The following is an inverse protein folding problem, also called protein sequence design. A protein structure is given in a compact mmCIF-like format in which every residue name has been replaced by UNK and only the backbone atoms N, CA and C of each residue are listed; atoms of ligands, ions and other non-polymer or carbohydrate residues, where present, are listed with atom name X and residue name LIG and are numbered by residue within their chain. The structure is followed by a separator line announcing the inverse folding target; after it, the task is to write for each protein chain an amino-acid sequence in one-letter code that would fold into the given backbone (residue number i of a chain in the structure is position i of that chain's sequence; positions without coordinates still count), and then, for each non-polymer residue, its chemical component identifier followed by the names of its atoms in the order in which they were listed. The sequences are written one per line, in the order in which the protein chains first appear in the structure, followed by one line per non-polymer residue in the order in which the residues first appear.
data_IF_640814001089
#
_entry.id   IF_640814001089
#
_cell.length_a   1.000
_cell.length_b   1.000
_cell.length_c   1.000
_cell.angle_alpha   90.00
_cell.angle_beta   90.00
_cell.angle_gamma   90.00
#
_symmetry.space_group_name_H-M   'P 1'
#
loop_
_entity.id
_entity.type
_entity.pdbx_description
1 polymer ?
#
# COMPACT_ATOMS: atom_id res chain seq x y z
N UNK A 1 -8.14 2.86 -4.52
CA UNK A 1 -9.23 1.83 -4.34
C UNK A 1 -8.44 0.50 -3.88
N UNK A 2 -8.51 -0.53 -5.55
CA UNK A 2 -8.06 -2.00 -4.85
C UNK A 2 -7.14 -2.26 -3.59
N UNK A 3 -6.23 -1.52 -3.55
CA UNK A 3 -4.69 -1.78 -3.02
C UNK A 3 -4.94 -1.40 -1.65
N UNK A 4 -6.28 -0.67 -1.71
CA UNK A 4 -6.77 -0.20 0.06
C UNK A 4 -7.76 -1.49 0.52
N UNK A 5 -8.48 -1.60 -0.30
CA UNK A 5 -9.58 -2.63 -0.12
C UNK A 5 -8.81 -4.16 0.31
N UNK A 6 -7.61 -4.67 -0.48
CA UNK A 6 -6.47 -5.13 0.25
C UNK A 6 -6.22 -5.40 1.59
N UNK A 7 -5.38 -3.91 2.01
CA UNK A 7 -4.80 -3.76 3.05
C UNK A 7 -6.00 -3.40 4.51
N UNK A 8 -7.49 -3.01 4.03
CA UNK A 8 -8.49 -3.10 4.74
C UNK A 8 -9.04 -4.54 5.23
N UNK A 9 -8.74 -5.51 4.40
CA UNK A 9 -9.23 -7.19 3.95
C UNK A 9 -7.91 -7.49 5.08
N UNK A 10 -6.94 -6.97 4.70
CA UNK A 10 -6.05 -7.92 5.54
C UNK A 10 -5.74 -7.55 6.70
N UNK A 11 -5.77 -5.67 7.55
CA UNK A 11 -5.92 -5.40 8.48
C UNK A 11 -7.21 -6.53 9.47
N UNK A 12 -8.39 -6.34 9.23
CA UNK A 12 -9.59 -6.52 9.74
C UNK A 12 -9.19 -8.45 10.22
N UNK A 13 -8.68 -9.07 9.02
CA UNK A 13 -8.24 -10.12 9.34
C UNK A 13 -6.95 -10.38 10.52
N UNK A 14 -6.22 -9.51 10.94
CA UNK A 14 -5.10 -9.97 11.73
C UNK A 14 -5.66 -9.32 13.10
N UNK A 15 -6.52 -7.93 13.19
CA UNK A 15 -6.99 -7.78 14.65
C UNK A 15 -8.10 -8.08 14.69
N UNK A 16 -8.88 -8.69 14.08
CA UNK A 16 -10.49 -9.13 14.95
C UNK A 16 -10.56 -10.75 14.50
N UNK A 17 -9.58 -11.50 13.60
CA UNK A 17 -9.79 -13.13 13.44
C UNK A 17 -8.93 -13.66 14.54
N UNK A 18 -9.95 -14.63 15.51
CA UNK A 18 -8.82 -15.29 16.43
C UNK A 18 -8.27 -16.39 15.93
N UNK A 19 -8.46 -16.92 14.99
CA UNK A 19 -7.52 -17.90 14.03
C UNK A 19 -6.48 -17.65 13.21
N UNK A 20 -6.21 -15.83 12.79
CA UNK A 20 -5.33 -15.72 11.94
C UNK A 20 -4.30 -15.19 13.44
N UNK A 21 -4.92 -14.75 14.72
CA UNK A 21 -4.22 -14.01 15.41
C UNK A 21 -3.33 -15.23 16.42
N UNK A 22 -3.94 -16.45 16.62
CA UNK A 22 -3.81 -17.42 17.19
C UNK A 22 -2.37 -18.12 16.24
N UNK A 23 -2.55 -17.99 14.29
CA UNK A 23 -1.40 -18.37 13.51
C UNK A 23 0.23 -17.83 13.72
N UNK A 24 -0.78 -16.91 13.72
CA UNK A 24 0.30 -15.37 14.16
C UNK A 24 1.59 -15.69 14.83
N UNK A 25 1.08 -15.54 16.87
CA UNK A 25 1.68 -15.91 17.97
C UNK A 25 2.15 -17.13 17.31
N UNK A 26 1.57 -18.44 16.95
CA UNK A 26 2.16 -19.64 16.93
C UNK A 26 3.75 -19.72 16.07
N UNK A 27 3.73 -18.51 15.17
CA UNK A 27 4.93 -18.30 14.00
C UNK A 27 5.57 -17.30 14.89
N UNK A 28 5.18 -16.42 15.81
CA UNK A 28 6.47 -15.34 16.09
C UNK A 28 6.37 -15.34 17.19
N UNK A 29 5.68 -16.10 18.31
CA UNK A 29 5.94 -15.25 19.79
C UNK A 29 5.09 -14.59 20.29
N UNK A 30 4.60 -13.97 19.66
CA UNK A 30 3.65 -12.45 19.85
C UNK A 30 2.48 -11.92 18.91
N UNK A 31 2.05 -11.26 19.14
CA UNK A 31 0.47 -10.75 18.85
C UNK A 31 1.21 -9.92 17.53
N UNK A 32 0.54 -9.65 16.04
CA UNK A 32 0.46 -8.62 15.02
C UNK A 32 0.61 -7.26 15.69
N UNK A 33 2.13 -6.76 15.32
CA UNK A 33 2.03 -4.77 16.23
C UNK A 33 0.95 -4.10 14.81
N UNK A 34 -0.49 -4.60 15.44
CA UNK A 34 -0.98 -3.30 13.90
C UNK A 34 -2.02 -3.46 15.32
N UNK A 35 -2.32 -2.12 15.21
CA UNK A 35 -3.37 -1.16 15.82
C UNK A 35 -4.43 -0.80 15.15
N UNK A 36 -5.85 -0.72 16.15
CA UNK A 36 -7.14 0.03 15.33
C UNK A 36 -6.59 1.65 14.70
N UNK A 37 -5.63 2.11 14.91
CA UNK A 37 -5.11 3.42 14.23
C UNK A 37 -4.91 3.02 13.01
N UNK A 38 -3.94 2.09 12.56
CA UNK A 38 -3.64 1.62 11.19
C UNK A 38 -4.58 1.54 10.45
N UNK A 39 -6.23 0.85 10.88
CA UNK A 39 -7.22 0.07 10.38
C UNK A 39 -8.00 1.72 9.55
N UNK A 40 -7.58 2.83 10.85
CA UNK A 40 -8.44 3.76 10.71
C UNK A 40 -8.07 4.83 9.24
N UNK A 41 -6.98 4.59 9.30
CA UNK A 41 -5.73 5.46 8.25
C UNK A 41 -6.17 4.47 6.79
N UNK A 42 -6.10 3.48 6.94
CA UNK A 42 -6.43 2.85 5.85
C UNK A 42 -7.73 2.49 5.14
N UNK A 43 -8.79 2.78 6.08
CA UNK A 43 -9.99 3.32 5.44
C UNK A 43 -9.99 4.51 5.14
N UNK A 44 -9.42 5.34 5.61
CA UNK A 44 -9.21 6.77 5.36
C UNK A 44 -9.13 6.88 3.76
N UNK A 45 -8.14 6.21 3.57
CA UNK A 45 -7.32 5.87 2.35
C UNK A 45 -8.51 5.96 1.37
N UNK A 46 -9.38 4.29 1.59
CA UNK A 46 -10.54 4.53 0.46
C UNK A 46 -11.31 5.71 0.49
N UNK A 47 -11.67 6.03 1.32
CA UNK A 47 -12.34 6.89 1.44
C UNK A 47 -12.14 8.41 0.61
N UNK A 48 -10.89 8.98 0.42
CA UNK A 48 -9.99 9.64 -0.10
C UNK A 48 -10.07 9.75 -1.52
N UNK A 49 -9.65 8.41 -1.76
CA UNK A 49 -9.86 7.63 -3.32
C UNK A 49 -11.06 7.63 -3.62
N UNK A 50 -12.38 7.57 -3.09
CA UNK A 50 -13.67 7.74 -3.65
C UNK A 50 -13.94 9.22 -3.94
N UNK A 51 -13.71 10.22 -2.93
CA UNK A 51 -13.78 11.42 -3.08
C UNK A 51 -12.76 11.78 -4.43
N UNK A 52 -11.45 11.50 -4.74
CA UNK A 52 -11.14 11.25 -5.97
C UNK A 52 -11.45 10.89 -7.21
N UNK A 53 -12.08 9.87 -7.22
CA UNK A 53 -13.25 9.24 -8.19
C UNK A 53 -14.25 10.33 -8.55
N UNK A 54 -15.12 9.90 -7.69
CA UNK A 54 -16.55 11.08 -7.08
C UNK A 54 -16.09 12.22 -8.41
N UNK A 55 -14.88 12.80 -8.47
CA UNK A 55 -14.38 14.73 -8.53
C UNK A 55 -13.95 13.94 -10.18
N UNK A 56 -13.52 13.14 -10.57
CA UNK A 56 -13.34 12.15 -11.75
C UNK A 56 -14.86 12.74 -12.91
N UNK A 57 -15.71 12.12 -12.01
CA UNK A 57 -16.92 11.72 -13.07
C UNK A 57 -18.46 12.56 -12.79
N UNK A 58 -18.16 13.21 -11.67
CA UNK A 58 -19.64 13.52 -10.87
C UNK A 58 -19.39 15.27 -10.62
N UNK A 59 -18.39 15.81 -10.86
CA UNK A 59 -17.79 17.22 -10.15
C UNK A 59 -17.95 18.06 -11.52
N UNK A 60 -17.91 17.40 -12.45
CA UNK A 60 -17.95 18.37 -14.16
C UNK A 60 -16.72 19.16 -14.57
N UNK A 61 -15.76 18.59 -14.02
CA UNK A 61 -14.12 19.32 -14.38
C UNK A 61 -14.09 18.43 -15.61
N UNK A 62 -13.12 19.38 -16.90
CA UNK A 62 -12.74 18.70 -17.63
C UNK A 62 -11.70 17.98 -17.82
N UNK A 63 -12.72 17.00 -18.12
CA UNK A 63 -12.05 15.45 -18.33
C UNK A 63 -11.81 14.87 -19.71
N UNK A 64 -10.58 14.38 -20.21
CA UNK A 64 -10.15 14.17 -21.34
C UNK A 64 -10.89 12.90 -21.54
N UNK A 65 -11.22 12.49 -22.21
CA UNK A 65 -12.02 11.22 -22.73
C UNK A 65 -11.13 9.74 -22.25
N UNK A 66 -11.22 9.06 -21.07
CA UNK A 66 -11.14 8.13 -20.64
C UNK A 66 -10.40 7.03 -21.53
N UNK A 67 -9.19 7.26 -21.80
CA UNK A 67 -8.34 5.97 -23.00
C UNK A 67 -7.60 5.17 -22.50
N UNK A 68 -8.36 3.95 -22.28
CA UNK A 68 -7.34 2.76 -20.92
C UNK A 68 -6.24 2.47 -21.99
N UNK A 69 -5.06 2.45 -22.03
CA UNK A 69 -3.63 2.06 -22.52
C UNK A 69 -3.81 0.13 -22.66
N UNK A 70 -3.59 -0.57 -23.09
CA UNK A 70 -3.65 -2.14 -23.74
C UNK A 70 -2.85 -2.20 -22.40
N UNK A 71 -1.72 -2.14 -21.69
CA UNK A 71 -0.78 -2.40 -20.67
C UNK A 71 -2.06 -2.16 -19.25
N UNK A 72 -2.66 -1.03 -19.10
CA UNK A 72 -3.17 -0.73 -18.13
C UNK A 72 -4.42 -1.45 -18.32
N UNK A 73 -5.07 -2.16 -19.02
CA UNK A 73 -5.90 -2.91 -18.68
C UNK A 73 -5.46 -4.62 -18.37
N UNK A 74 -4.64 -4.87 -19.14
CA UNK A 74 -3.53 -6.25 -18.80
C UNK A 74 -3.47 -6.28 -17.47
N UNK A 75 -2.63 -4.96 -16.48
CA UNK A 75 -1.88 -4.85 -15.04
C UNK A 75 -3.46 -5.00 -14.18
N UNK A 76 -4.54 -4.53 -15.09
CA UNK A 76 -5.91 -4.13 -13.84
C UNK A 76 -6.21 -5.98 -13.92
N UNK A 77 -6.44 -6.69 -15.19
CA UNK A 77 -7.09 -7.50 -15.16
C UNK A 77 -6.10 -8.69 -14.88
N UNK A 78 -4.98 -8.76 -14.90
CA UNK A 78 -3.98 -9.59 -13.56
C UNK A 78 -4.03 -9.69 -12.40
N UNK A 79 -4.25 -8.16 -12.06
CA UNK A 79 -4.54 -7.58 -10.41
C UNK A 79 -5.95 -8.39 -9.95
N UNK A 80 -6.70 -8.56 -10.60
CA UNK A 80 -8.09 -8.40 -10.11
C UNK A 80 -8.46 -10.63 -10.08
N UNK A 81 -7.61 -11.08 -11.15
CA UNK A 81 -7.17 -12.35 -11.17
C UNK A 81 -6.35 -13.24 -10.11
N UNK A 82 -5.25 -12.10 -10.11
CA UNK A 82 -4.31 -12.67 -8.56
C UNK A 82 -5.32 -12.14 -7.03
N UNK A 83 -6.24 -10.86 -7.15
CA UNK A 83 -6.64 -11.21 -5.87
C UNK A 83 -8.18 -12.39 -5.80
N UNK A 84 -8.46 -12.74 -6.78
CA UNK A 84 -9.48 -13.59 -7.04
C UNK A 84 -8.66 -15.09 -6.39
N UNK A 85 -7.55 -15.60 -7.01
CA UNK A 85 -7.23 -16.81 -6.81
C UNK A 85 -6.76 -17.04 -5.36
N UNK A 86 -5.95 -15.77 -4.81
CA UNK A 86 -6.15 -15.85 -3.40
C UNK A 86 -7.14 -16.47 -2.70
N UNK A 87 -8.23 -15.62 -2.88
CA UNK A 87 -9.47 -15.47 -2.35
C UNK A 87 -9.98 -17.49 -2.35
N UNK A 88 -9.74 -17.62 -3.31
CA UNK A 88 -10.08 -19.11 -3.80
C UNK A 88 -9.58 -20.41 -3.27
N UNK A 89 -8.30 -19.65 -2.94
CA UNK A 89 -6.98 -20.85 -2.52
C UNK A 89 -7.81 -20.93 -0.57
N UNK A 90 -8.14 -20.19 -0.12
CA UNK A 90 -8.71 -20.68 0.86
C UNK A 90 -9.92 -21.62 0.51
N UNK A 91 -11.23 -21.41 -0.05
CA UNK A 91 -11.49 -22.22 0.02
C UNK A 91 -11.60 -24.00 -0.64
N UNK A 92 -10.42 -23.84 -1.37
CA UNK A 92 -9.73 -25.20 -1.74
C UNK A 92 -8.97 -26.00 -0.35
N UNK A 93 -8.53 -25.08 0.12
CA UNK A 93 -7.62 -25.65 2.06
C UNK A 93 -8.68 -26.28 2.83
N UNK A 94 -9.74 -25.17 2.52
CA UNK A 94 -11.08 -25.89 4.00
C UNK A 94 -11.65 -26.95 3.21
N UNK A 95 -11.59 -27.26 1.76
CA UNK A 95 -12.54 -28.17 1.52
C UNK A 95 -11.15 -29.81 1.02
N UNK A 96 -10.14 -29.29 0.68
CA UNK A 96 -9.10 -30.73 1.05
C UNK A 96 -9.17 -30.74 2.38
N UNK A 97 -9.22 -29.92 3.23
CA UNK A 97 -8.31 -30.85 4.47
C UNK A 97 -9.97 -31.40 5.45
N UNK A 98 -10.75 -31.54 4.47
CA UNK A 98 -11.82 -32.79 4.67
C UNK A 98 -12.27 -33.84 4.20
N UNK A 99 -10.62 -34.08 3.11
CA UNK A 99 -10.75 -34.89 2.03
C UNK A 99 -9.59 -35.93 2.37
N UNK A 100 -8.38 -35.49 2.41
CA UNK A 100 -7.45 -35.87 2.85
C UNK A 100 -6.21 -35.40 3.89
N UNK A 101 -5.39 -35.97 4.32
CA UNK A 101 -4.87 -35.63 6.05
C UNK A 101 -3.41 -35.58 5.70
N UNK A 102 -3.07 -35.38 4.60
CA UNK A 102 -1.41 -35.42 3.82
C UNK A 102 -1.01 -34.36 4.73
N UNK A 103 0.64 -33.93 4.25
CA UNK A 103 1.23 -32.89 5.43
C UNK A 103 1.49 -31.83 4.33
N UNK A 104 0.78 -31.33 3.44
CA UNK A 104 0.90 -30.42 2.78
C UNK A 104 0.94 -29.29 3.27
N UNK A 105 2.12 -27.88 3.12
CA UNK A 105 1.86 -26.70 3.59
C UNK A 105 0.33 -26.10 3.02
N UNK A 106 -0.31 -26.05 4.13
CA UNK A 106 -1.74 -25.51 3.85
C UNK A 106 -1.97 -24.16 3.71
N UNK A 107 -2.32 -23.80 2.73
CA UNK A 107 -2.88 -21.98 2.64
C UNK A 107 -3.55 -21.58 3.41
N UNK A 108 -2.88 -20.79 4.69
CA UNK A 108 -3.81 -20.60 5.92
C UNK A 108 -4.87 -19.34 5.63
N UNK A 109 -5.33 -18.92 6.57
CA UNK A 109 -6.07 -17.53 6.51
C UNK A 109 -4.87 -16.30 6.68
N UNK A 110 -4.04 -16.80 7.83
CA UNK A 110 -2.99 -15.41 8.01
C UNK A 110 -1.94 -15.69 6.93
N UNK A 111 -1.75 -17.01 5.57
CA UNK A 111 -1.09 -16.42 4.56
C UNK A 111 -1.85 -15.52 3.45
N UNK A 112 -3.33 -15.08 3.46
CA UNK A 112 -4.12 -14.89 2.91
C UNK A 112 -4.29 -13.31 3.59
N UNK A 113 -3.99 -13.05 4.64
CA UNK A 113 -3.83 -11.80 5.33
C UNK A 113 -2.47 -10.83 5.03
N UNK A 114 -1.60 -12.05 5.18
CA UNK A 114 -0.16 -11.35 5.10
C UNK A 114 0.04 -11.24 3.14
N UNK A 115 -0.51 -11.85 2.56
CA UNK A 115 -0.46 -11.38 0.97
C UNK A 115 -1.40 -10.73 0.60
N UNK A 116 -2.38 -10.40 0.95
CA UNK A 116 -3.46 -9.02 0.61
C UNK A 116 -2.33 -7.78 1.46
N UNK A 117 -1.91 -8.07 2.16
CA UNK A 117 -0.88 -6.47 2.94
C UNK A 117 0.32 -6.42 1.71
N UNK A 118 0.77 -7.14 1.01
CA UNK A 118 2.22 -7.39 0.03
C UNK A 118 1.03 -7.19 -1.27
N UNK A 119 0.11 -7.76 -1.50
CA UNK A 119 -0.61 -6.91 -2.56
C UNK A 119 -1.42 -5.47 -2.35
N UNK A 120 -1.12 -4.69 -1.25
CA UNK A 120 -0.99 -3.14 -1.45
C UNK A 120 0.38 -2.27 -1.75
N UNK A 121 1.05 -3.28 -1.24
CA UNK A 121 2.78 -3.16 -1.55
C UNK A 121 2.85 -2.80 -3.02
N UNK A 122 2.70 -3.77 -3.68
CA UNK A 122 2.71 -3.76 -5.20
C UNK A 122 1.85 -3.08 -6.11
N UNK A 123 0.65 -2.56 -5.69
CA UNK A 123 0.20 -1.61 -6.27
C UNK A 123 0.43 -0.46 -5.71
N UNK A 124 1.14 -0.30 -4.74
CA UNK A 124 2.09 0.88 -4.37
C UNK A 124 3.08 1.20 -5.67
N UNK A 125 3.98 0.02 -5.93
CA UNK A 125 4.71 0.02 -6.84
C UNK A 125 4.24 0.63 -8.33
N UNK A 126 3.61 0.09 -8.36
CA UNK A 126 2.42 0.36 -9.69
C UNK A 126 2.25 0.96 -10.11
N UNK A 127 1.56 2.12 -8.98
CA UNK A 127 1.04 3.49 -9.44
C UNK A 127 2.68 4.68 -9.73
N UNK A 128 3.57 3.94 -8.36
CA UNK A 128 4.62 5.21 -8.10
C UNK A 128 5.48 5.17 -9.76
N UNK A 129 5.74 3.83 -9.89
CA UNK A 129 6.76 3.73 -10.88
C UNK A 129 6.21 4.75 -12.34
N UNK A 130 5.32 4.50 -12.85
CA UNK A 130 4.47 5.40 -14.06
C UNK A 130 5.05 6.71 -13.72
N UNK A 131 3.98 7.49 -12.35
CA UNK A 131 4.12 8.72 -12.17
C UNK A 131 5.19 9.24 -12.12
N UNK A 132 6.25 8.66 -11.08
CA UNK A 132 7.79 9.40 -10.94
C UNK A 132 8.29 9.16 -12.77
N UNK A 133 8.15 8.70 -13.96
CA UNK A 133 8.38 8.63 -14.73
C UNK A 133 7.61 9.83 -15.67
N UNK A 134 6.51 10.17 -15.72
CA UNK A 134 5.22 10.77 -16.29
C UNK A 134 5.63 12.10 -15.85
N UNK A 135 6.10 12.54 -14.55
CA UNK A 135 6.72 13.94 -14.10
C UNK A 135 8.27 14.01 -14.65
N UNK A 136 9.17 12.91 -14.60
CA UNK A 136 10.61 13.45 -14.94
C UNK A 136 10.33 13.67 -16.86
N UNK A 137 9.50 12.79 -17.78
CA UNK A 137 9.23 13.05 -19.22
C UNK A 137 8.63 14.56 -19.57
N UNK A 138 7.79 14.98 -18.18
CA UNK A 138 7.16 16.38 -18.80
C UNK A 138 8.21 17.36 -17.59
N UNK A 139 9.06 17.28 -17.32
CA UNK A 139 9.83 18.42 -16.27
C UNK A 139 9.22 18.57 -15.72
N UNK A 140 8.10 18.51 -14.83
CA UNK A 140 6.82 19.40 -14.22
C UNK A 140 6.13 18.58 -13.39
N UNK A 141 5.87 18.86 -11.97
CA UNK A 141 4.79 17.79 -11.16
C UNK A 141 3.67 19.14 -11.07
N UNK A 142 3.50 20.21 -12.00
CA UNK A 142 2.24 20.72 -11.72
C UNK A 142 1.10 20.28 -11.90
N UNK A 143 0.24 20.41 -11.32
CA UNK A 143 -1.13 19.40 -11.34
C UNK A 143 -0.85 18.38 -10.16
N UNK A 144 -0.07 17.74 -9.64
CA UNK A 144 0.44 16.76 -8.45
C UNK A 144 0.62 17.35 -7.09
N UNK A 145 -0.44 16.85 -6.17
CA UNK A 145 -0.67 17.05 -4.68
C UNK A 145 0.76 17.01 -4.20
N UNK A 146 1.45 18.00 -3.93
CA UNK A 146 2.50 18.12 -2.87
C UNK A 146 2.49 18.04 -1.30
N UNK A 147 1.19 18.88 -1.37
CA UNK A 147 0.53 18.67 0.04
C UNK A 147 0.51 16.89 0.41
N UNK A 148 0.06 16.21 -0.07
CA UNK A 148 -0.24 14.92 0.11
C UNK A 148 0.90 14.34 0.46
N UNK A 149 2.15 14.44 -0.68
CA UNK A 149 3.50 13.52 0.03
C UNK A 149 4.18 14.10 0.98
N UNK A 150 3.80 15.65 1.19
CA UNK A 150 4.19 15.44 2.67
C UNK A 150 3.62 15.09 4.31
N UNK A 151 2.07 14.60 3.92
CA UNK A 151 1.47 14.01 4.75
C UNK A 151 1.45 12.81 4.67
N UNK A 152 2.01 12.20 3.39
CA UNK A 152 2.49 10.74 2.90
C UNK A 152 3.34 10.42 3.80
N UNK A 153 4.63 11.31 4.08
CA UNK A 153 5.99 11.30 4.31
C UNK A 153 6.01 11.34 5.69
N UNK A 154 5.26 11.99 6.54
CA UNK A 154 5.09 11.97 7.54
C UNK A 154 4.18 10.89 8.03
N UNK A 155 3.31 10.74 8.15
CA UNK A 155 2.28 9.51 7.80
C UNK A 155 3.37 8.08 8.35
N UNK A 156 4.05 7.88 7.09
CA UNK A 156 5.08 7.04 6.77
C UNK A 156 6.15 7.15 8.35
N UNK A 157 6.84 7.83 8.33
CA UNK A 157 7.83 8.27 9.21
C UNK A 157 7.20 7.79 10.87
N UNK A 158 5.92 8.04 11.44
CA UNK A 158 5.12 8.07 11.98
C UNK A 158 5.03 6.39 12.35
N UNK A 159 4.09 5.89 11.42
CA UNK A 159 4.38 4.58 11.37
C UNK A 159 5.41 3.55 11.02
N UNK A 160 6.36 4.07 11.42
CA UNK A 160 7.26 3.05 11.17
C UNK A 160 7.73 3.13 12.47
N UNK A 161 7.95 4.63 13.51
CA UNK A 161 7.96 5.15 14.84
C UNK A 161 7.04 4.12 15.81
N UNK A 162 5.70 4.32 15.36
CA UNK A 162 4.60 3.29 16.13
C UNK A 162 5.22 1.73 16.14
N UNK A 163 5.67 1.72 15.06
CA UNK A 163 6.25 -0.36 14.75
C UNK A 163 7.39 -0.66 15.79
N UNK A 164 8.28 0.73 16.43
CA UNK A 164 9.86 0.31 16.80
C UNK A 164 8.98 0.43 18.44
N UNK A 165 8.19 1.61 18.73
CA UNK A 165 7.74 1.66 20.15
C UNK A 165 6.85 0.15 20.36
N UNK A 166 5.75 -0.08 19.94
CA UNK A 166 4.79 -1.02 19.79
C UNK A 166 5.56 -2.58 20.07
N UNK A 167 6.69 -3.12 18.91
CA UNK A 167 7.68 -4.13 19.23
C UNK A 167 8.22 -3.78 20.44
N UNK A 168 8.78 -2.87 20.79
CA UNK A 168 9.74 -2.88 22.43
C UNK A 168 8.68 -2.83 23.16
N UNK A 169 7.21 -2.01 23.59
CA UNK A 169 6.37 -2.83 24.63
C UNK A 169 5.90 -4.19 24.53
N UNK A 170 5.88 -4.70 23.50
CA UNK A 170 5.33 -6.07 23.22
C UNK A 170 6.52 -7.19 24.20
N UNK A 171 7.72 -6.77 23.76
CA UNK A 171 9.01 -7.83 23.69
C UNK A 171 10.13 -7.22 24.94
N UNK A 172 9.96 -6.45 25.16
CA UNK A 172 11.10 -5.45 26.00
C UNK A 172 12.50 -5.15 25.14
N UNK A 173 12.73 -5.71 23.93
CA UNK A 173 14.07 -5.23 22.68
C UNK A 173 13.12 -5.11 21.40
N UNK A 174 14.55 -4.25 21.05
CA UNK A 174 14.53 -3.92 19.64
C UNK A 174 14.76 -4.75 18.75
N UNK A 175 14.02 -5.99 18.21
CA UNK A 175 14.53 -7.28 17.10
C UNK A 175 14.12 -6.59 15.50
N UNK A 176 14.83 -6.98 14.91
CA UNK A 176 15.04 -6.83 13.64
C UNK A 176 13.90 -7.58 12.72
N UNK A 177 14.08 -9.30 13.25
CA UNK A 177 12.88 -10.36 12.86
C UNK A 177 11.75 -9.72 13.29
N UNK A 178 11.33 -8.92 14.67
CA UNK A 178 9.84 -8.55 14.71
C UNK A 178 9.62 -7.47 13.50
N UNK A 179 9.98 -6.82 13.56
CA UNK A 179 9.55 -5.89 12.17
C UNK A 179 9.87 -6.14 11.17
N UNK A 180 10.37 -6.99 10.68
CA UNK A 180 10.42 -8.07 9.32
C UNK A 180 9.03 -8.56 9.25
N UNK A 181 8.91 -9.68 10.58
CA UNK A 181 7.53 -10.06 10.50
C UNK A 181 6.24 -9.19 10.36
N UNK A 182 6.39 -7.80 10.45
CA UNK A 182 5.13 -7.27 10.55
C UNK A 182 5.87 -6.21 9.26
N UNK A 183 5.89 -7.23 8.12
CA UNK A 183 6.80 -6.50 7.12
C UNK A 183 6.18 -5.97 6.22
N UNK A 184 4.55 -5.87 6.23
CA UNK A 184 3.18 -5.43 5.62
C UNK A 184 2.97 -3.90 5.91
N UNK A 185 3.34 -3.47 7.45
CA UNK A 185 3.95 -1.96 7.56
C UNK A 185 4.76 -1.63 7.59
N UNK A 186 5.93 -2.46 7.86
CA UNK A 186 7.39 -1.89 7.16
C UNK A 186 7.59 -1.31 6.05
N UNK A 187 7.54 -2.37 5.28
CA UNK A 187 7.32 -2.51 3.71
C UNK A 187 6.77 -0.95 2.67
N UNK A 188 5.44 -1.07 3.55
CA UNK A 188 4.28 -0.11 2.71
C UNK A 188 4.73 1.15 3.57
N UNK A 189 5.35 1.27 4.48
CA UNK A 189 6.12 2.80 4.91
C UNK A 189 7.67 3.13 4.09
N UNK A 190 8.40 2.16 4.08
CA UNK A 190 9.77 2.21 3.36
C UNK A 190 9.19 2.61 2.05
N UNK A 191 8.49 1.94 1.10
CA UNK A 191 8.09 1.81 -0.22
C UNK A 191 7.47 3.61 -0.40
N UNK A 192 6.66 4.20 0.52
CA UNK A 192 6.56 5.43 0.89
C UNK A 192 7.46 6.01 0.63
N UNK A 193 7.68 5.93 1.94
CA UNK A 193 8.76 7.23 1.66
C UNK A 193 9.75 7.37 1.00
N UNK A 194 10.42 6.29 0.19
CA UNK A 194 11.50 6.08 -0.95
C UNK A 194 10.57 6.69 -2.05
N UNK A 195 9.31 6.72 -2.52
CA UNK A 195 8.76 7.41 -3.57
C UNK A 195 8.52 8.98 -3.61
N UNK A 196 8.22 8.85 -2.04
CA UNK A 196 7.91 10.57 -1.65
C UNK A 196 8.99 11.51 -1.46
N UNK A 197 10.23 10.88 -1.36
CA UNK A 197 11.52 11.62 -1.56
C UNK A 197 12.05 11.44 -2.67
N UNK A 198 11.81 10.61 -3.71
CA UNK A 198 11.78 10.89 -5.01
C UNK A 198 10.08 12.18 -5.55
N UNK A 199 9.30 12.30 -5.36
CA UNK A 199 8.35 13.41 -5.86
C UNK A 199 9.09 14.47 -4.89
N UNK A 200 9.49 14.71 -4.17
CA UNK A 200 9.89 16.25 -3.45
C UNK A 200 11.02 16.23 -3.78
N UNK A 201 11.97 15.87 -4.42
CA UNK A 201 13.10 15.95 -5.32
C UNK A 201 13.03 16.48 -6.59
N UNK A 202 12.10 15.75 -7.50
CA UNK A 202 11.27 16.20 -8.68
C UNK A 202 10.49 17.42 -8.43
N UNK A 203 9.94 18.04 -7.51
CA UNK A 203 9.35 19.39 -7.22
C UNK A 203 10.42 20.19 -7.29
N UNK A 204 11.05 20.07 -6.13
CA UNK A 204 12.50 21.31 -6.11
C UNK A 204 13.41 20.98 -7.18
N UNK A 205 13.68 20.17 -7.98
CA UNK A 205 14.60 20.51 -9.57
C UNK A 205 13.38 20.84 -10.23
N UNK A 206 12.67 20.86 -10.41
CA UNK A 206 11.65 21.46 -11.52
C UNK A 206 11.18 22.71 -11.04
N UNK A 207 10.83 23.13 -9.84
CA UNK A 207 10.85 24.90 -9.63
C UNK A 207 11.73 25.08 -9.87
N UNK A 208 13.05 24.54 -9.33
CA UNK A 208 14.39 25.84 -9.85
C UNK A 208 14.40 25.88 -11.24
N UNK A 209 14.19 24.73 -12.07
CA UNK A 209 14.39 25.22 -13.73
C UNK A 209 13.39 26.14 -14.07
N UNK A 210 12.24 25.74 -13.54
CA UNK A 210 10.87 26.36 -14.32
C UNK A 210 11.63 28.30 -13.87
N UNK A 211 12.32 28.75 -12.80
CA UNK A 211 12.61 29.81 -11.95
C UNK A 211 13.79 30.23 -13.18
N UNK A 212 14.89 29.18 -13.64
CA UNK A 212 15.87 29.47 -14.35
C UNK A 212 15.20 30.03 -15.74
N UNK A 213 14.66 29.61 -16.42
CA UNK A 213 13.62 29.52 -17.63
C UNK A 213 13.30 31.06 -17.96
N UNK A 214 12.73 31.24 -16.71
CA UNK A 214 11.92 32.60 -16.64
C UNK A 214 13.02 33.61 -16.72
N UNK A 215 14.12 33.62 -15.93
CA UNK A 215 15.56 34.53 -15.90
C UNK A 215 15.67 34.86 -17.24
N UNK A 216 16.50 33.61 -17.69
CA UNK A 216 16.63 34.20 -19.31
C UNK A 216 15.84 34.51 -20.41
N UNK A 217 14.36 34.69 -20.44
CA UNK A 217 13.32 35.43 -20.97
C UNK A 217 12.93 36.49 -20.68
N UNK A 218 13.29 36.84 -19.41
CA UNK A 218 13.45 38.54 -18.80
C UNK A 218 15.13 39.12 -19.15
N UNK A 219 15.90 38.31 -19.54
CA UNK A 219 17.54 39.28 -19.74
C UNK A 219 17.69 39.55 -21.46
#
# INVERSE_FOLDING_TARGET
MLGYICLVSSMCLMLFNSEVRTLYYEQHGYEPLLTKIDLVYSVHGILLTSVSISQLFCWGFKSRPIVLKRMTKVIITVVILSIFAMYSSIGTSRIHSLKDSTSEEKFTLLSLALSLSYMKIIMSLIKYFPQLLHNHKRKSVLGFSMLTIFLDCTGGTLSIAQLFLDGYIATGRLSWDMMISNGGKLWLSFVTLFFDGCFIYQWLKFEKWAYKEHEKISA
#
